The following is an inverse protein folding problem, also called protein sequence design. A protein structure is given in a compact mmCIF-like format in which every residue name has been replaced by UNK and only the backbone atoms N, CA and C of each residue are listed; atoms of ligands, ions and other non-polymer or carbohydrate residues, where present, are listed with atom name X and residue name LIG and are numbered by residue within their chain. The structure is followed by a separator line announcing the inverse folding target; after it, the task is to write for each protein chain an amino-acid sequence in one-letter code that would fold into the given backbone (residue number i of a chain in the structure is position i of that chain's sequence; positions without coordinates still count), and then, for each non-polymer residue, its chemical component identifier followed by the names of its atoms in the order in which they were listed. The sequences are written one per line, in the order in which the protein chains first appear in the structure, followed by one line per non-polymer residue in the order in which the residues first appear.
data_IF_022384877511
#
_entry.id   IF_022384877511
#
_cell.length_a   1.000
_cell.length_b   1.000
_cell.length_c   1.000
_cell.angle_alpha   90.00
_cell.angle_beta   90.00
_cell.angle_gamma   90.00
#
_symmetry.space_group_name_H-M   'P 1'
#
loop_
_entity.id
_entity.type
_entity.pdbx_description
1 polymer ?
#
# COMPACT_ATOMS: atom_id res chain seq x y z
N UNK A 1 26.53 -11.21 0.34
CA UNK A 1 26.85 -10.72 -1.30
C UNK A 1 25.93 -10.26 -1.22
N UNK A 2 25.62 -9.08 -2.03
CA UNK A 2 24.69 -8.32 -2.36
C UNK A 2 23.55 -8.41 -3.37
N UNK A 3 22.64 -8.87 -3.20
CA UNK A 3 21.57 -8.99 -3.96
C UNK A 3 21.19 -7.93 -5.43
N UNK A 4 21.41 -8.13 -6.61
CA UNK A 4 21.59 -7.37 -7.61
C UNK A 4 20.34 -6.76 -8.20
N UNK A 5 19.42 -6.28 -6.69
CA UNK A 5 17.90 -5.77 -7.45
C UNK A 5 18.37 -4.36 -6.74
N UNK A 6 18.34 -3.14 -7.67
CA UNK A 6 18.58 -2.06 -7.69
C UNK A 6 17.24 -1.38 -7.83
N UNK A 7 17.10 0.23 -6.72
CA UNK A 7 16.04 0.77 -6.89
C UNK A 7 15.72 1.50 -8.64
N UNK A 8 14.46 1.94 -8.94
CA UNK A 8 14.28 1.95 -10.12
C UNK A 8 14.69 3.28 -10.18
N UNK A 9 15.29 3.81 -11.77
CA UNK A 9 15.48 5.19 -12.06
C UNK A 9 14.04 6.03 -12.02
N UNK A 10 13.27 6.06 -11.39
CA UNK A 10 11.83 6.62 -11.15
C UNK A 10 11.94 8.08 -10.28
N UNK A 11 12.94 8.06 -9.26
CA UNK A 11 13.32 9.41 -8.54
C UNK A 11 13.83 10.55 -9.22
N UNK A 12 13.44 11.45 -9.26
CA UNK A 12 13.80 12.63 -9.64
C UNK A 12 14.68 14.00 -9.18
N UNK A 13 13.77 14.31 -8.19
CA UNK A 13 14.49 15.22 -7.01
C UNK A 13 15.73 14.73 -6.73
N UNK A 14 16.96 16.24 -6.20
CA UNK A 14 18.26 15.82 -5.90
C UNK A 14 18.58 16.60 -4.60
N UNK A 15 17.85 16.04 -3.41
CA UNK A 15 17.93 17.22 -2.76
C UNK A 15 19.22 16.70 -1.39
N UNK A 16 19.71 17.55 -0.75
CA UNK A 16 20.83 17.09 -0.28
C UNK A 16 20.47 15.94 1.04
N UNK A 17 19.13 16.35 2.16
CA UNK A 17 18.41 15.49 2.63
C UNK A 17 17.63 14.72 2.65
N UNK A 18 16.77 13.83 2.26
CA UNK A 18 15.66 12.92 1.55
C UNK A 18 14.85 12.83 3.21
N UNK A 19 13.65 13.25 3.26
CA UNK A 19 12.77 13.19 4.54
C UNK A 19 11.76 12.08 4.17
N UNK A 20 11.32 11.07 2.90
CA UNK A 20 11.05 10.00 2.27
C UNK A 20 10.45 10.13 0.94
N UNK A 21 9.07 9.56 0.84
CA UNK A 21 8.93 9.34 -0.77
C UNK A 21 9.63 8.13 -1.45
N UNK A 22 10.65 7.39 -1.25
CA UNK A 22 11.16 6.21 -1.48
C UNK A 22 10.83 4.39 -1.16
N UNK A 23 9.80 4.65 -0.41
CA UNK A 23 9.31 3.49 0.56
C UNK A 23 8.64 2.71 -0.52
N UNK A 24 9.30 1.37 -0.18
CA UNK A 24 8.02 0.31 -0.79
C UNK A 24 7.36 -0.49 0.11
N UNK A 25 6.61 -1.13 -0.36
CA UNK A 25 6.13 -2.94 0.33
C UNK A 25 6.75 -4.22 -0.16
N UNK A 26 6.52 -5.34 -0.33
CA UNK A 26 6.95 -6.09 -1.16
C UNK A 26 6.76 -7.42 -0.21
N UNK A 27 6.17 -8.85 -1.28
CA UNK A 27 5.72 -9.63 -0.49
C UNK A 27 6.42 -10.62 -1.74
N UNK A 28 6.91 -12.08 -0.97
CA UNK A 28 7.28 -13.45 -1.73
C UNK A 28 6.13 -14.23 -1.85
N UNK A 29 5.98 -14.78 -3.07
CA UNK A 29 5.38 -15.89 -3.44
C UNK A 29 5.86 -17.45 -3.57
N UNK A 30 6.35 -18.44 -2.54
CA UNK A 30 7.28 -19.31 -2.48
C UNK A 30 6.85 -19.87 -3.29
N UNK A 31 5.53 -20.37 -3.72
CA UNK A 31 5.11 -21.33 -4.79
C UNK A 31 5.74 -20.90 -6.29
N UNK A 32 6.00 -19.91 -6.20
CA UNK A 32 6.41 -19.79 -7.86
C UNK A 32 8.10 -18.99 -7.54
N UNK A 33 8.84 -18.80 -6.71
CA UNK A 33 9.78 -18.41 -6.02
C UNK A 33 10.17 -17.05 -6.59
N UNK A 34 8.80 -15.88 -6.26
CA UNK A 34 8.58 -14.72 -7.06
C UNK A 34 8.90 -14.19 -5.71
N UNK A 35 9.55 -12.24 -6.09
CA UNK A 35 9.10 -11.57 -5.50
C UNK A 35 8.65 -10.24 -6.30
N UNK A 36 7.80 -9.82 -5.34
CA UNK A 36 6.75 -8.81 -5.70
C UNK A 36 7.26 -6.97 -4.82
N UNK A 37 7.79 -5.78 -5.56
CA UNK A 37 7.90 -5.19 -5.32
C UNK A 37 6.61 -3.75 -5.12
N UNK A 38 6.19 -3.20 -4.38
CA UNK A 38 5.29 -2.15 -4.97
C UNK A 38 5.75 -0.32 -4.31
N UNK A 39 6.58 0.04 -5.19
CA UNK A 39 6.53 1.68 -4.46
C UNK A 39 5.34 2.23 -4.18
N UNK A 40 4.97 3.07 -2.62
CA UNK A 40 4.31 3.50 -2.62
C UNK A 40 3.80 4.43 -3.59
N UNK A 41 4.88 5.51 -4.34
CA UNK A 41 4.22 6.65 -4.95
C UNK A 41 4.34 5.98 -6.57
N UNK A 42 4.45 4.86 -6.96
CA UNK A 42 4.35 4.01 -8.26
C UNK A 42 3.56 3.71 -9.14
N UNK A 43 2.88 3.59 -10.44
CA UNK A 43 1.83 3.19 -10.60
C UNK A 43 1.77 1.36 -10.29
N UNK A 44 3.06 1.02 -10.95
CA UNK A 44 3.35 -0.42 -11.29
C UNK A 44 4.44 -1.24 -10.04
N UNK A 45 3.85 -2.08 -10.46
CA UNK A 45 4.94 -3.26 -9.44
C UNK A 45 6.03 -4.06 -9.86
N UNK A 46 7.27 -4.32 -9.60
CA UNK A 46 8.19 -4.74 -9.81
C UNK A 46 8.48 -6.26 -9.57
N UNK A 47 8.71 -6.81 -10.48
CA UNK A 47 8.22 -8.45 -10.11
C UNK A 47 9.82 -9.48 -10.82
N UNK A 48 10.30 -10.27 -9.83
CA UNK A 48 11.56 -10.61 -10.48
C UNK A 48 11.36 -12.51 -9.85
N UNK A 49 11.73 -13.74 -10.67
CA UNK A 49 11.46 -14.78 -10.25
C UNK A 49 13.21 -15.59 -9.54
N UNK A 50 14.02 -14.69 -10.09
CA UNK A 50 15.39 -14.94 -10.32
C UNK A 50 16.56 -13.92 -9.08
N UNK A 51 15.71 -12.78 -9.16
CA UNK A 51 16.29 -12.03 -7.97
C UNK A 51 17.38 -11.01 -8.60
N UNK A 52 17.24 -11.53 -10.52
CA UNK A 52 17.75 -10.38 -11.27
C UNK A 52 17.19 -9.63 -12.03
N UNK A 53 16.83 -10.22 -12.98
CA UNK A 53 15.74 -9.90 -13.74
C UNK A 53 14.73 -9.06 -13.33
N UNK A 54 14.00 -8.59 -14.51
CA UNK A 54 13.00 -7.24 -13.51
C UNK A 54 11.94 -7.15 -14.95
N UNK A 55 10.91 -7.58 -14.43
CA UNK A 55 9.34 -6.81 -15.27
C UNK A 55 8.59 -5.94 -14.38
N UNK A 56 7.60 -5.24 -14.89
CA UNK A 56 6.98 -4.23 -14.61
C UNK A 56 5.63 -4.63 -15.57
N UNK A 57 4.57 -4.12 -13.62
CA UNK A 57 3.07 -4.92 -14.27
C UNK A 57 2.23 -3.53 -13.92
N UNK A 58 1.48 -3.28 -14.49
CA UNK A 58 0.55 -2.06 -14.26
C UNK A 58 -0.33 -2.59 -12.84
N UNK A 59 -0.36 -1.54 -11.94
CA UNK A 59 -1.73 -2.14 -10.65
C UNK A 59 -2.08 -0.56 -9.82
N UNK A 60 -2.33 -0.04 -11.08
CA UNK A 60 -3.02 1.37 -10.78
C UNK A 60 -4.59 1.34 -9.72
N UNK A 61 -5.01 2.09 -9.37
CA UNK A 61 -5.61 2.15 -9.19
C UNK A 61 -6.61 3.49 -9.63
N UNK A 62 -7.95 2.36 -9.79
CA UNK A 62 -8.97 3.62 -10.40
C UNK A 62 -9.61 4.90 -9.88
N UNK A 63 -9.11 4.61 -8.62
CA UNK A 63 -9.72 5.77 -7.80
C UNK A 63 -8.63 7.31 -7.84
N UNK A 64 -7.35 6.60 -8.33
CA UNK A 64 -6.03 7.69 -8.20
C UNK A 64 -5.99 8.31 -9.48
N UNK A 65 -4.95 9.34 -9.92
CA UNK A 65 -4.46 9.71 -10.43
C UNK A 65 -3.16 9.00 -10.88
N UNK A 66 -2.76 8.92 -12.24
CA UNK A 66 -1.77 8.45 -12.60
C UNK A 66 -0.33 9.10 -11.52
N UNK A 67 0.83 8.05 -10.98
CA UNK A 67 1.92 8.85 -9.93
C UNK A 67 3.12 8.32 -10.62
N UNK A 68 4.36 9.17 -10.34
CA UNK A 68 5.42 8.71 -9.77
C UNK A 68 5.99 9.60 -8.52
N UNK A 69 6.96 8.64 -7.73
CA UNK A 69 7.24 8.99 -6.70
C UNK A 69 7.61 10.46 -6.27
N UNK A 70 7.69 10.67 -5.64
CA UNK A 70 7.98 12.57 -5.00
C UNK A 70 8.86 12.58 -3.86
N UNK A 71 10.09 12.57 -3.90
CA UNK A 71 10.84 12.78 -2.71
C UNK A 71 10.53 13.65 -1.95
N UNK A 72 10.61 14.03 -0.54
CA UNK A 72 10.25 15.30 0.22
C UNK A 72 11.70 15.27 0.67
N UNK A 73 11.63 16.63 0.67
CA UNK A 73 12.87 17.57 0.88
C UNK A 73 13.18 17.75 2.35
N UNK A 74 14.03 17.16 3.50
CA UNK A 74 14.47 17.61 4.78
C UNK A 74 14.34 19.34 4.97
N UNK A 75 14.56 19.89 4.56
CA UNK A 75 14.72 21.18 4.88
C UNK A 75 13.34 21.82 4.77
N UNK A 76 12.05 21.44 4.15
CA UNK A 76 10.67 22.08 4.17
C UNK A 76 10.09 21.77 5.92
N UNK A 77 11.30 20.98 6.46
CA UNK A 77 10.83 20.39 7.87
C UNK A 77 9.22 19.81 8.33
N UNK A 78 8.24 20.08 8.90
CA UNK A 78 7.82 18.84 8.88
C UNK A 78 5.96 19.36 7.95
N UNK A 79 6.67 20.12 6.96
CA UNK A 79 5.56 20.32 5.84
C UNK A 79 5.76 18.85 4.61
N UNK A 80 7.36 18.67 4.46
CA UNK A 80 7.29 17.28 3.82
C UNK A 80 6.73 16.16 4.31
N UNK A 81 6.59 16.24 5.51
CA UNK A 81 5.94 15.06 6.38
C UNK A 81 4.41 15.18 6.12
N UNK A 82 3.64 16.01 6.42
CA UNK A 82 2.57 16.54 6.14
C UNK A 82 1.99 15.95 4.90
N UNK A 83 2.90 16.29 3.84
CA UNK A 83 2.49 16.16 2.47
C UNK A 83 2.41 14.82 1.88
N UNK A 84 3.43 14.27 2.80
CA UNK A 84 3.64 12.79 2.65
C UNK A 84 2.54 12.04 2.79
N UNK A 85 1.88 12.44 4.05
CA UNK A 85 0.55 11.57 4.77
C UNK A 85 -0.74 12.01 4.12
N UNK A 86 -0.43 13.40 3.62
CA UNK A 86 -2.22 13.87 3.20
C UNK A 86 -2.35 13.05 1.23
N UNK A 87 -0.95 12.73 0.85
CA UNK A 87 -0.90 12.79 -0.86
C UNK A 87 -1.71 11.31 -0.83
N UNK A 88 -1.98 10.73 -1.69
CA UNK A 88 -2.34 9.71 -2.53
C UNK A 88 -1.21 8.82 -2.38
N UNK A 89 -1.17 7.29 -1.94
CA UNK A 89 -0.12 6.53 -2.38
C UNK A 89 -0.26 5.19 -2.04
N UNK A 90 0.64 4.28 -2.92
CA UNK A 90 0.46 2.88 -2.24
C UNK A 90 0.94 2.38 -1.38
N UNK A 91 -0.30 1.44 -0.67
CA UNK A 91 1.05 0.94 0.32
C UNK A 91 1.16 -0.67 0.82
N UNK A 92 0.78 -1.60 1.10
CA UNK A 92 0.59 -3.04 1.29
C UNK A 92 0.76 -3.57 -0.42
N UNK A 93 1.56 -4.52 -0.53
CA UNK A 93 1.52 -5.25 -1.53
C UNK A 93 1.46 -6.86 -0.77
N UNK A 94 0.43 -8.04 -0.96
CA UNK A 94 0.33 -9.37 -0.23
C UNK A 94 -0.02 -10.14 -1.12
N UNK A 95 0.46 -10.88 -1.43
CA UNK A 95 0.43 -12.34 -1.96
C UNK A 95 -0.57 -13.11 -1.32
N UNK A 96 -1.47 -14.15 -1.67
CA UNK A 96 -2.72 -14.45 -1.31
C UNK A 96 -2.45 -15.87 -1.65
N UNK A 97 -1.77 -16.70 -0.84
CA UNK A 97 -1.32 -18.11 -1.77
C UNK A 97 -2.56 -19.14 -0.93
N UNK A 98 -3.85 -18.66 -0.56
CA UNK A 98 -4.56 -19.91 -0.92
C UNK A 98 -6.11 -19.69 -1.78
N UNK A 99 -5.60 -18.47 -2.76
CA UNK A 99 -6.29 -17.99 -3.16
C UNK A 99 -5.63 -17.17 -5.08
N UNK A 100 -4.23 -17.68 -5.01
CA UNK A 100 -3.83 -17.07 -5.65
C UNK A 100 -3.59 -15.73 -6.81
N UNK A 101 -3.63 -14.84 -5.99
CA UNK A 101 -3.84 -13.38 -6.16
C UNK A 101 -3.04 -12.39 -5.47
N UNK A 102 -2.95 -11.34 -5.59
CA UNK A 102 -2.28 -9.74 -4.49
C UNK A 102 -3.71 -9.36 -5.06
N UNK A 103 -3.24 -8.35 -3.44
CA UNK A 103 -4.11 -7.19 -2.90
C UNK A 103 -2.67 -6.45 -2.78
N UNK A 104 -3.00 -5.29 -3.10
CA UNK A 104 -2.47 -3.76 -3.48
C UNK A 104 -3.46 -2.77 -2.67
N UNK A 105 -2.84 -2.17 -1.99
CA UNK A 105 -3.55 -1.39 -0.75
C UNK A 105 -3.37 0.19 -1.68
N UNK A 106 -4.13 1.02 -1.75
CA UNK A 106 -3.88 2.37 -2.21
C UNK A 106 -4.89 3.48 -1.14
N UNK A 107 -3.59 4.18 -0.45
CA UNK A 107 -4.70 5.40 0.15
C UNK A 107 -5.07 6.55 -0.50
N UNK A 108 -6.22 7.18 -0.28
CA UNK A 108 -6.97 8.02 -1.20
C UNK A 108 -6.09 9.58 -0.72
N UNK A 109 -6.55 10.55 -1.36
CA UNK A 109 -6.69 11.71 -1.31
C UNK A 109 -6.72 11.97 -0.19
N UNK A 110 -6.07 13.27 0.93
CA UNK A 110 -6.53 13.25 2.49
C UNK A 110 -6.19 14.62 2.66
N UNK A 111 -6.89 15.46 3.77
CA UNK A 111 -6.19 16.66 4.24
C UNK A 111 -5.96 16.74 5.77
N UNK A 112 -5.02 16.81 6.24
CA UNK A 112 -5.09 16.50 7.76
C UNK A 112 -5.59 17.75 8.22
N UNK A 113 -6.44 17.43 9.16
CA UNK A 113 -6.87 18.41 10.02
C UNK A 113 -5.70 19.10 11.10
N UNK A 114 -6.23 20.18 11.62
CA UNK A 114 -4.87 21.01 12.65
C UNK A 114 -4.82 20.00 13.71
N UNK A 115 -5.90 19.46 14.72
CA UNK A 115 -5.57 18.55 15.17
C UNK A 115 -5.23 17.13 15.15
N UNK A 116 -4.93 17.16 14.08
CA UNK A 116 -4.16 15.40 13.73
C UNK A 116 -2.70 15.69 13.63
N UNK A 117 -2.35 14.42 14.02
CA UNK A 117 -0.93 14.90 14.34
C UNK A 117 -0.20 14.08 13.14
N UNK A 118 1.00 14.92 12.60
CA UNK A 118 1.61 14.55 11.35
C UNK A 118 2.45 13.47 11.11
N UNK A 119 2.75 13.06 12.63
CA UNK A 119 3.35 11.82 12.30
C UNK A 119 2.62 10.47 12.85
N UNK A 120 1.33 10.52 13.25
CA UNK A 120 0.57 9.36 13.28
C UNK A 120 -0.70 9.13 11.60
N UNK A 121 -0.50 8.03 11.99
CA UNK A 121 -1.58 7.65 10.43
C UNK A 121 -2.83 8.40 10.84
N UNK A 122 -3.65 8.91 9.95
CA UNK A 122 -4.64 9.89 9.48
C UNK A 122 -6.04 8.65 9.25
N UNK A 123 -6.77 8.88 10.57
CA UNK A 123 -7.77 7.90 10.94
C UNK A 123 -8.80 7.85 10.34
N UNK A 124 -8.79 9.14 9.59
CA UNK A 124 -10.15 9.13 8.77
C UNK A 124 -9.62 9.27 7.48
N UNK A 125 -8.31 8.76 6.56
CA UNK A 125 -8.13 8.34 5.71
C UNK A 125 -8.77 6.93 4.64
N UNK A 126 -9.55 7.67 4.02
CA UNK A 126 -10.20 6.65 2.81
C UNK A 126 -8.73 5.68 2.47
N UNK A 127 -9.09 4.58 2.06
CA UNK A 127 -8.07 3.39 1.26
C UNK A 127 -9.08 2.58 0.07
N UNK A 128 -8.53 2.01 -1.16
CA UNK A 128 -9.40 1.13 -1.55
C UNK A 128 -7.98 -0.32 -1.38
N UNK A 129 -8.66 -1.54 -1.97
CA UNK A 129 -7.91 -2.62 -1.85
C UNK A 129 -8.06 -3.25 -3.79
N UNK A 130 -6.63 -3.29 -4.36
CA UNK A 130 -6.72 -3.75 -5.72
C UNK A 130 -6.59 -5.32 -5.65
N UNK A 131 -7.07 -5.75 -6.63
CA UNK A 131 -7.02 -7.43 -6.25
C UNK A 131 -6.23 -7.58 -7.76
N UNK A 132 -5.13 -8.43 -7.53
CA UNK A 132 -4.94 -8.76 -9.23
C UNK A 132 -4.68 -10.35 -9.14
N UNK A 133 -5.01 -11.12 -10.51
CA UNK A 133 -4.48 -12.61 -10.77
C UNK A 133 -3.16 -12.57 -10.21
N UNK A 134 -3.16 -14.21 -10.80
CA UNK A 134 -1.38 -14.64 -10.62
C UNK A 134 -0.82 -13.92 -11.65
N UNK A 135 -1.39 -13.76 -13.35
CA UNK A 135 -0.61 -12.63 -13.67
C UNK A 135 -0.49 -11.50 -14.25
N UNK A 136 -0.80 -10.63 -12.72
CA UNK A 136 -0.95 -9.19 -12.53
C UNK A 136 -1.67 -8.71 -13.01
N UNK A 137 -3.04 -8.50 -13.67
CA UNK A 137 -4.16 -8.60 -14.25
C UNK A 137 -4.93 -7.98 -13.16
N UNK A 138 -5.39 -6.68 -13.34
CA UNK A 138 -6.03 -6.31 -12.01
C UNK A 138 -7.59 -7.10 -12.42
N UNK A 139 -8.11 -8.04 -11.59
CA UNK A 139 -9.94 -7.70 -11.35
C UNK A 139 -10.77 -7.60 -10.79
N UNK A 140 -10.28 -6.49 -9.93
CA UNK A 140 -11.44 -5.85 -9.12
C UNK A 140 -11.11 -4.72 -8.19
N UNK A 141 -11.65 -4.24 -7.60
CA UNK A 141 -10.88 -2.92 -6.35
C UNK A 141 -12.38 -2.57 -5.87
N UNK A 142 -11.95 -2.38 -4.58
CA UNK A 142 -13.11 -2.16 -3.38
C UNK A 142 -12.28 -0.99 -2.50
N UNK A 143 -13.30 0.31 -2.86
CA UNK A 143 -13.08 1.33 -1.93
C UNK A 143 -13.60 1.17 -0.33
N UNK A 144 -12.76 1.71 0.58
CA UNK A 144 -13.29 1.15 1.83
C UNK A 144 -13.53 2.69 2.87
N UNK A 145 -14.28 3.17 3.73
CA UNK A 145 -14.37 4.53 4.52
C UNK A 145 -13.01 4.21 5.11
N UNK A 146 -13.05 5.55 5.46
CA UNK A 146 -11.86 6.07 6.85
C UNK A 146 -12.10 5.80 8.06
N UNK A 147 -11.87 5.94 9.43
CA UNK A 147 -12.43 5.64 10.94
C UNK A 147 -13.28 4.05 10.98
N UNK A 148 -12.91 3.77 10.39
CA UNK A 148 -13.21 2.19 10.67
C UNK A 148 -12.50 0.95 10.55
N UNK A 149 -11.17 1.26 9.61
CA UNK A 149 -10.34 -0.11 9.51
C UNK A 149 -8.72 0.59 9.99
N UNK A 150 -8.33 -0.34 10.66
CA UNK A 150 -6.55 0.20 11.00
C UNK A 150 -5.69 -1.14 9.57
N UNK A 151 -6.14 -0.76 8.34
CA UNK A 151 -5.12 -1.25 7.49
C UNK A 151 -3.80 -1.74 7.55
N UNK A 152 -3.40 -0.86 8.21
CA UNK A 152 -1.90 -1.24 8.55
C UNK A 152 -1.31 -2.89 9.35
N UNK A 153 -2.57 -3.11 10.22
CA UNK A 153 -2.64 -4.54 10.52
C UNK A 153 -3.57 -5.11 9.34
N UNK A 154 -3.48 -5.75 8.28
CA UNK A 154 -3.75 -6.80 7.78
C UNK A 154 -2.92 -7.99 7.29
N UNK A 155 -3.82 -9.23 7.11
CA UNK A 155 -2.80 -10.25 6.91
C UNK A 155 -4.15 -10.96 5.54
N UNK A 156 -3.45 -12.41 5.29
CA UNK A 156 -4.23 -13.13 4.30
C UNK A 156 -4.31 -14.40 5.41
N UNK A 157 -5.69 -14.67 5.45
CA UNK A 157 -5.88 -16.29 6.14
C UNK A 157 -6.28 -17.22 5.33
N UNK A 158 -6.63 -18.38 5.82
CA UNK A 158 -7.31 -19.88 4.68
C UNK A 158 -8.61 -18.63 4.07
N UNK A 159 -9.47 -18.01 4.94
CA UNK A 159 -10.76 -17.47 4.57
C UNK A 159 -10.83 -16.16 3.67
N UNK A 160 -9.86 -15.66 3.77
CA UNK A 160 -9.77 -14.44 3.01
C UNK A 160 -9.03 -13.27 3.41
N UNK A 161 -8.71 -12.19 3.46
CA UNK A 161 -7.79 -10.31 3.69
C UNK A 161 -8.85 -10.41 5.10
N UNK A 162 -7.88 -10.44 5.89
CA UNK A 162 -8.36 -9.68 7.22
C UNK A 162 -7.64 -8.55 7.49
N UNK A 163 -9.01 -7.71 7.50
CA UNK A 163 -8.21 -6.07 7.84
C UNK A 163 -9.07 -6.16 9.37
N UNK A 164 -7.69 -5.33 9.76
CA UNK A 164 -8.27 -4.92 11.69
C UNK A 164 -8.93 -3.77 11.38
N UNK A 165 -10.32 -3.95 12.55
CA UNK A 165 -11.26 -2.99 12.69
C UNK A 165 -10.74 -1.72 13.96
N UNK A 166 -9.63 -2.22 14.48
CA UNK A 166 -8.97 -1.18 15.59
C UNK A 166 -8.31 0.27 15.33
N UNK A 167 -9.29 1.13 14.93
CA UNK A 167 -9.11 2.01 14.26
C UNK A 167 -9.71 3.12 15.49
N UNK A 168 -8.95 4.11 16.27
CA UNK A 168 -9.53 4.75 16.79
C UNK A 168 -10.25 5.52 17.27
N UNK A 169 -11.04 6.25 15.81
CA UNK A 169 -11.91 6.66 15.41
C UNK A 169 -13.41 5.76 15.25
N UNK A 170 -13.63 3.82 15.35
CA UNK A 170 -14.38 3.11 15.32
C UNK A 170 -15.73 3.48 16.54
N UNK A 171 -16.38 3.08 16.26
CA UNK A 171 -17.68 3.41 17.73
C UNK A 171 -17.58 1.79 18.28
N UNK A 172 -17.03 0.92 18.02
CA UNK A 172 -16.90 -0.41 18.45
C UNK A 172 -15.42 -0.67 18.68
N UNK A 173 -14.65 0.17 19.03
CA UNK A 173 -12.89 0.33 19.09
C UNK A 173 -12.98 -0.16 21.16
N UNK A 174 -12.37 -1.26 20.82
CA UNK A 174 -12.07 -1.69 22.67
C UNK A 174 -10.83 -1.94 22.26
N UNK A 175 -9.52 -1.67 23.32
CA UNK A 175 -8.28 -1.29 22.96
C UNK A 175 -7.37 -2.82 23.82
N UNK A 176 -8.71 -3.53 24.26
CA UNK A 176 -8.40 -4.68 25.07
C UNK A 176 -8.92 -6.22 23.72
N UNK A 177 -9.26 -5.69 23.08
CA UNK A 177 -10.07 -6.57 21.79
C UNK A 177 -9.04 -6.11 20.46
N UNK A 178 -8.63 -7.29 19.74
CA UNK A 178 -8.09 -7.08 18.22
C UNK A 178 -9.15 -7.99 17.32
N UNK A 179 -9.51 -6.81 16.76
CA UNK A 179 -10.88 -7.58 16.16
C UNK A 179 -10.36 -7.22 14.25
N UNK A 180 -11.13 -8.23 13.81
CA UNK A 180 -10.56 -8.02 11.94
C UNK A 180 -11.70 -8.41 11.32
N UNK A 181 -11.95 -8.03 10.52
CA UNK A 181 -13.29 -8.61 9.47
C UNK A 181 -12.47 -9.19 8.34
N UNK A 182 -12.94 -10.45 7.90
CA UNK A 182 -12.35 -11.42 6.75
C UNK A 182 -13.50 -11.00 5.61
N UNK A 183 -12.56 -10.35 4.55
CA UNK A 183 -13.07 -10.31 2.93
C UNK A 183 -12.72 -11.17 2.68
N UNK A 184 -13.84 -11.59 1.37
CA UNK A 184 -13.82 -12.76 0.80
C UNK A 184 -14.43 -12.39 -1.27
N UNK A 185 -13.63 -12.62 -1.62
CA UNK A 185 -13.67 -12.19 -3.42
C UNK A 185 -14.92 -13.06 -3.79
N UNK A 186 -15.84 -11.76 -4.24
CA UNK A 186 -17.01 -12.34 -5.10
C UNK A 186 -16.95 -11.67 -6.65
N UNK A 187 -17.59 -12.62 -7.44
CA UNK A 187 -18.19 -12.32 -8.12
C UNK A 187 -19.40 -10.82 -8.95
N UNK A 188 -18.78 -10.04 -9.46
CA UNK A 188 -19.80 -9.22 -9.46
C UNK A 188 -20.87 -9.76 -10.62
N UNK A 189 -21.93 -9.61 -10.31
CA UNK A 189 -23.11 -10.21 -11.55
C UNK A 189 -23.23 -9.41 -12.57
#
# INVERSE_FOLDING_TARGET
KWIPIFYPPIFKEEYDNIAGGYGFSYDYNYKESRLVCGFFGYDSLMVTDDLKHIRWYNAKSRYLKSMKPKLGNSMEGINAIIKLNENPRYWHIMYDKYRNVYYRFAEMPYKLASNESPYDEPKGKEFSVIVLNADFEIIGETKFPGKKYFYKMSFVGREGLYISENNLENPQFDENKLVFTCFKIKNVP
#
